data_IF_549241385176
#
_entry.id   IF_549241385176
#
_cell.length_a   1.000
_cell.length_b   1.000
_cell.length_c   1.000
_cell.angle_alpha   90.00
_cell.angle_beta   90.00
_cell.angle_gamma   90.00
#
_symmetry.space_group_name_H-M   'P 1'
#
loop_
_entity.id
_entity.type
_entity.pdbx_description
1 polymer ?
#
# COMPACT_ATOMS: atom_id res chain seq x y z
N UNK A 1 59.11 19.14 34.78
CA UNK A 1 59.61 17.77 34.89
C UNK A 1 58.90 16.92 33.43
N UNK A 2 59.72 16.33 32.70
CA UNK A 2 59.87 15.03 31.64
C UNK A 2 57.99 15.66 30.70
N UNK A 3 58.45 15.38 29.48
CA UNK A 3 58.98 14.70 28.72
C UNK A 3 58.04 13.41 27.90
N UNK A 4 57.42 13.63 27.25
CA UNK A 4 57.85 13.17 25.75
C UNK A 4 56.68 11.58 25.01
N UNK A 5 56.39 11.21 24.27
CA UNK A 5 56.96 11.29 22.78
C UNK A 5 55.89 11.24 21.99
N UNK A 6 55.92 11.59 20.18
CA UNK A 6 55.85 11.06 19.19
C UNK A 6 55.51 9.34 18.89
N UNK A 7 54.76 9.18 18.23
CA UNK A 7 54.92 8.04 17.03
C UNK A 7 53.74 7.94 16.43
N UNK A 8 54.21 8.12 14.62
CA UNK A 8 53.93 8.37 13.59
C UNK A 8 53.68 6.65 12.51
N UNK A 9 53.71 6.74 11.28
CA UNK A 9 53.46 5.70 10.32
C UNK A 9 52.30 4.45 10.57
N UNK A 10 52.12 3.62 9.45
CA UNK A 10 52.20 4.13 7.88
C UNK A 10 51.09 3.71 7.35
N UNK A 11 51.17 4.18 5.95
CA UNK A 11 50.55 3.88 4.71
C UNK A 11 50.45 2.54 4.31
N UNK A 12 49.50 1.91 3.70
CA UNK A 12 49.26 0.92 2.81
C UNK A 12 48.53 1.49 1.65
N UNK A 13 48.79 1.81 0.61
CA UNK A 13 47.83 1.73 -0.56
C UNK A 13 47.80 0.25 -1.47
N UNK A 14 46.24 0.10 -1.88
CA UNK A 14 45.79 -0.47 -3.55
C UNK A 14 45.82 -2.10 -3.49
N UNK A 15 45.66 -2.76 -4.40
CA UNK A 15 45.08 -2.37 -5.61
C UNK A 15 43.64 -2.63 -6.09
N UNK A 16 43.34 -2.47 -6.86
CA UNK A 16 42.18 -2.33 -7.62
C UNK A 16 42.00 -3.80 -8.18
N UNK A 17 41.22 -4.70 -8.80
CA UNK A 17 41.18 -5.59 -9.42
C UNK A 17 39.68 -5.32 -10.90
N UNK A 18 40.18 -5.47 -12.12
CA UNK A 18 39.40 -5.41 -13.00
C UNK A 18 38.58 -6.72 -13.06
N UNK A 19 37.50 -6.11 -13.73
CA UNK A 19 36.33 -7.11 -14.46
C UNK A 19 37.70 -7.65 -15.55
N UNK A 20 36.68 -9.31 -16.17
CA UNK A 20 36.62 -9.72 -17.05
C UNK A 20 35.50 -9.20 -17.90
N UNK A 21 35.58 -9.21 -18.97
CA UNK A 21 35.05 -8.32 -20.27
C UNK A 21 34.56 -10.03 -20.44
N UNK A 22 33.39 -10.23 -21.06
CA UNK A 22 32.88 -11.13 -22.21
C UNK A 22 32.15 -10.48 -23.19
N UNK A 23 33.43 -10.17 -24.48
CA UNK A 23 32.83 -10.12 -25.63
C UNK A 23 31.90 -11.22 -26.41
N UNK A 24 30.98 -10.83 -26.79
CA UNK A 24 29.96 -11.98 -27.93
C UNK A 24 28.70 -11.09 -28.91
N UNK A 25 29.33 -11.18 -30.12
CA UNK A 25 28.74 -9.90 -31.56
C UNK A 25 27.51 -11.32 -31.57
N UNK A 26 26.36 -10.77 -31.73
CA UNK A 26 25.28 -11.03 -32.50
C UNK A 26 23.96 -10.57 -32.78
N UNK A 27 24.31 -9.65 -34.00
CA UNK A 27 23.09 -8.95 -34.67
C UNK A 27 22.36 -9.94 -35.37
N UNK A 28 21.06 -9.86 -35.72
CA UNK A 28 19.87 -10.01 -36.37
C UNK A 28 18.79 -9.48 -35.85
N UNK A 29 18.14 -8.89 -37.31
CA UNK A 29 16.77 -7.51 -36.72
C UNK A 29 16.04 -8.32 -36.93
N UNK A 30 14.68 -8.24 -35.43
CA UNK A 30 13.44 -8.72 -35.80
C UNK A 30 12.41 -7.86 -34.80
N UNK A 31 11.56 -7.67 -35.73
CA UNK A 31 10.60 -6.52 -35.06
C UNK A 31 10.56 -6.12 -33.49
N UNK A 32 10.69 -5.16 -32.75
CA UNK A 32 10.51 -4.44 -31.37
C UNK A 32 9.26 -4.49 -31.88
N UNK A 33 7.93 -5.17 -31.45
CA UNK A 33 6.72 -5.27 -30.78
C UNK A 33 6.57 -3.81 -29.44
N UNK A 34 5.99 -2.74 -29.80
CA UNK A 34 6.06 -1.99 -28.05
C UNK A 34 5.68 -2.74 -27.03
N UNK A 35 6.50 -2.90 -26.39
CA UNK A 35 6.25 -3.54 -24.73
C UNK A 35 5.27 -2.98 -24.55
N UNK A 36 4.30 -2.85 -24.25
CA UNK A 36 2.89 -2.29 -23.30
C UNK A 36 4.02 -1.92 -22.01
N UNK A 37 4.35 -0.80 -21.70
CA UNK A 37 4.84 -0.14 -20.18
C UNK A 37 3.54 0.08 -19.55
N UNK A 38 3.61 -0.95 -19.05
CA UNK A 38 2.77 -1.02 -17.64
C UNK A 38 3.74 0.12 -16.95
N UNK A 39 2.69 1.64 -16.70
CA UNK A 39 3.14 2.55 -16.56
C UNK A 39 3.27 2.06 -14.52
N UNK A 40 4.67 1.56 -13.60
CA UNK A 40 4.57 1.15 -12.33
C UNK A 40 4.21 2.67 -11.79
N UNK A 41 2.63 2.04 -10.75
CA UNK A 41 2.78 2.87 -9.62
C UNK A 41 3.79 3.50 -8.92
N UNK A 42 3.96 4.65 -8.96
CA UNK A 42 4.66 5.95 -8.44
C UNK A 42 4.51 6.30 -7.59
N UNK A 43 4.08 6.31 -6.49
CA UNK A 43 2.75 6.76 -5.88
C UNK A 43 3.71 8.26 -5.14
N UNK A 44 3.84 9.43 -6.02
CA UNK A 44 3.92 10.71 -5.64
C UNK A 44 2.93 11.22 -4.43
N UNK A 45 3.37 11.06 -3.53
CA UNK A 45 2.23 11.73 -2.53
C UNK A 45 1.97 12.93 -2.98
N UNK A 46 0.82 13.56 -3.06
CA UNK A 46 0.45 15.22 -3.43
C UNK A 46 0.42 15.86 -2.17
N UNK A 47 0.82 17.30 -2.60
CA UNK A 47 0.72 18.12 -1.14
C UNK A 47 -0.33 17.95 -0.43
N UNK A 48 -1.40 16.95 -0.77
CA UNK A 48 -2.44 16.70 0.35
C UNK A 48 -2.12 15.68 0.98
N UNK A 49 -1.23 14.96 0.49
CA UNK A 49 -0.81 13.70 1.41
C UNK A 49 -1.80 12.38 0.45
N UNK A 50 -2.51 12.42 -0.42
CA UNK A 50 -3.39 11.49 -1.27
C UNK A 50 -2.45 10.74 -1.79
N UNK A 51 -2.98 8.87 -2.25
CA UNK A 51 -2.13 8.35 -3.73
C UNK A 51 -2.40 9.43 -4.81
N UNK A 52 -1.25 9.39 -5.64
CA UNK A 52 -1.59 9.89 -6.82
C UNK A 52 -0.98 9.56 -7.88
N UNK A 53 -1.64 9.07 -9.21
CA UNK A 53 -0.63 8.75 -10.03
C UNK A 53 -0.41 9.83 -10.78
N UNK A 54 0.48 9.64 -11.32
CA UNK A 54 1.78 10.73 -12.39
C UNK A 54 1.81 9.93 -14.09
N UNK A 55 1.29 10.52 -14.81
CA UNK A 55 1.26 9.97 -16.24
C UNK A 55 2.06 11.15 -17.30
N UNK A 56 2.88 11.11 -17.80
CA UNK A 56 3.03 12.44 -19.08
C UNK A 56 1.90 12.37 -19.90
N UNK A 57 2.16 14.06 -20.16
CA UNK A 57 0.88 14.32 -21.49
C UNK A 57 1.85 14.43 -22.67
N UNK A 58 1.55 13.76 -23.84
CA UNK A 58 2.35 13.17 -24.55
C UNK A 58 1.98 14.09 -26.21
N UNK A 59 2.27 15.03 -26.73
CA UNK A 59 1.85 15.61 -28.25
C UNK A 59 2.15 14.73 -29.33
N UNK A 60 1.22 15.00 -30.34
CA UNK A 60 1.17 14.27 -31.54
C UNK A 60 2.69 13.33 -32.62
N UNK A 61 3.18 14.15 -31.80
CA UNK A 61 5.20 14.14 -32.23
C UNK A 61 5.84 13.71 -31.18
N UNK A 62 5.09 12.79 -30.64
CA UNK A 62 5.52 12.16 -29.09
C UNK A 62 6.51 12.78 -28.16
N UNK A 63 6.56 14.41 -28.28
CA UNK A 63 7.21 15.23 -26.97
C UNK A 63 6.41 15.42 -25.86
N UNK A 64 7.07 14.75 -24.68
CA UNK A 64 6.66 15.01 -23.54
C UNK A 64 6.18 16.24 -23.24
N UNK A 65 5.40 16.97 -23.19
CA UNK A 65 4.99 18.33 -23.07
C UNK A 65 4.50 19.14 -21.22
N UNK A 66 4.30 18.01 -20.62
CA UNK A 66 3.65 17.84 -19.54
C UNK A 66 3.59 16.87 -18.81
N UNK A 67 2.23 16.77 -17.53
CA UNK A 67 1.82 16.22 -16.56
C UNK A 67 0.62 15.95 -16.52
N UNK A 68 0.11 14.48 -15.82
CA UNK A 68 -1.40 14.61 -15.73
C UNK A 68 -1.20 14.09 -14.37
N UNK A 69 -1.93 14.29 -13.78
CA UNK A 69 -1.85 13.74 -11.85
C UNK A 69 -3.21 13.81 -11.76
N UNK A 70 -3.48 12.00 -11.25
CA UNK A 70 -4.68 11.58 -10.95
C UNK A 70 -4.87 11.31 -9.67
N UNK A 71 -5.89 11.66 -8.73
CA UNK A 71 -6.06 11.25 -7.60
C UNK A 71 -7.55 10.68 -7.29
N UNK A 72 -7.93 10.16 -6.11
CA UNK A 72 -9.08 9.81 -5.68
C UNK A 72 -9.15 10.48 -4.36
N UNK A 73 -10.54 11.34 -4.45
CA UNK A 73 -11.02 12.13 -3.37
C UNK A 73 -12.50 11.90 -2.81
N UNK A 74 -13.21 11.65 -2.14
CA UNK A 74 -14.55 11.78 -1.49
C UNK A 74 -15.40 10.76 -2.84
N UNK A 75 -14.99 9.84 -3.08
CA UNK A 75 -15.36 8.84 -4.21
C UNK A 75 -15.38 9.75 -5.79
N UNK A 76 -14.69 10.67 -5.83
CA UNK A 76 -14.57 11.48 -6.93
C UNK A 76 -12.96 11.25 -7.90
N UNK A 77 -12.99 10.99 -8.95
CA UNK A 77 -11.61 11.29 -9.68
C UNK A 77 -11.12 12.26 -10.27
N UNK A 78 -10.01 13.11 -9.11
CA UNK A 78 -9.79 13.89 -10.28
C UNK A 78 -8.45 13.85 -10.82
N UNK A 79 -8.28 14.51 -12.03
CA UNK A 79 -7.56 14.39 -13.18
C UNK A 79 -7.29 15.81 -13.45
N UNK A 80 -5.43 16.86 -12.95
CA UNK A 80 -5.17 17.81 -13.28
C UNK A 80 -4.11 17.88 -14.16
N UNK A 81 -4.17 18.47 -15.42
CA UNK A 81 -3.63 18.42 -16.89
C UNK A 81 -2.75 19.79 -16.60
N UNK A 82 -1.15 19.77 -16.74
CA UNK A 82 -0.75 20.59 -16.43
C UNK A 82 0.71 20.20 -17.30
N UNK A 83 0.50 21.40 -18.17
CA UNK A 83 1.59 21.68 -19.46
C UNK A 83 2.58 22.02 -18.71
N UNK A 84 3.61 21.61 -20.03
CA UNK A 84 5.21 22.75 -19.22
C UNK A 84 5.02 23.75 -19.16
N UNK A 85 6.48 24.62 -19.29
CA UNK A 85 6.24 26.05 -18.83
C UNK A 85 5.79 26.76 -20.37
N UNK A 86 5.94 26.06 -21.27
CA UNK A 86 5.95 26.97 -22.71
C UNK A 86 4.38 26.73 -23.36
N UNK A 87 3.43 25.76 -22.95
CA UNK A 87 2.52 25.40 -23.30
C UNK A 87 1.37 25.67 -22.31
N UNK A 88 0.04 26.59 -22.96
CA UNK A 88 -0.99 26.41 -22.14
C UNK A 88 -2.37 26.00 -22.98
N UNK A 89 -3.45 25.16 -22.16
CA UNK A 89 -4.37 24.90 -22.46
C UNK A 89 -5.44 25.16 -22.87
N UNK A 90 -5.61 24.85 -24.28
CA UNK A 90 -7.00 25.85 -24.82
C UNK A 90 -8.29 24.97 -24.44
N UNK A 91 -8.19 23.67 -24.75
CA UNK A 91 -9.05 22.67 -24.48
C UNK A 91 -9.08 21.08 -23.66
N UNK A 92 -9.78 20.66 -22.93
CA UNK A 92 -9.93 19.17 -22.41
C UNK A 92 -10.74 18.50 -22.07
N UNK A 93 -10.54 17.42 -22.76
CA UNK A 93 -11.50 16.07 -22.88
C UNK A 93 -11.19 15.10 -22.24
N UNK A 94 -11.88 14.91 -21.24
CA UNK A 94 -11.85 13.53 -20.02
C UNK A 94 -12.99 12.54 -20.50
N UNK A 95 -13.04 11.28 -20.34
CA UNK A 95 -13.28 9.95 -20.09
C UNK A 95 -12.97 8.83 -19.06
N UNK A 96 -14.01 8.71 -18.49
CA UNK A 96 -13.40 7.39 -17.09
C UNK A 96 -14.55 6.86 -17.96
N UNK A 97 -14.32 5.37 -18.10
CA UNK A 97 -15.05 4.07 -18.34
C UNK A 97 -14.93 2.93 -17.89
N UNK A 98 -14.79 1.82 -17.65
CA UNK A 98 -14.56 0.61 -17.21
C UNK A 98 -13.41 -0.01 -17.66
N UNK A 99 -13.76 -0.18 -19.28
CA UNK A 99 -12.79 -0.87 -20.65
C UNK A 99 -12.61 0.27 -21.53
N UNK A 100 -11.37 -0.56 -22.20
CA UNK A 100 -10.96 0.75 -23.16
C UNK A 100 -12.05 0.76 -24.40
N UNK A 101 -13.09 -0.53 -24.75
CA UNK A 101 -14.13 -0.54 -25.60
C UNK A 101 -14.91 0.67 -25.52
N UNK A 102 -15.16 0.97 -24.04
CA UNK A 102 -16.56 1.84 -23.50
C UNK A 102 -15.93 3.04 -24.26
N UNK A 103 -14.82 3.75 -24.08
CA UNK A 103 -14.20 5.19 -24.27
C UNK A 103 -15.48 5.42 -26.06
N UNK A 104 -15.85 6.74 -26.22
CA UNK A 104 -16.77 6.93 -27.16
C UNK A 104 -15.86 6.76 -28.65
N UNK A 105 -16.04 6.60 -29.68
CA UNK A 105 -15.78 6.45 -30.72
C UNK A 105 -15.99 6.83 -31.93
N UNK A 106 -15.49 7.07 -32.77
CA UNK A 106 -15.69 7.80 -34.64
C UNK A 106 -16.08 6.10 -35.26
N UNK A 107 -16.69 6.41 -36.46
CA UNK A 107 -17.24 5.51 -37.18
C UNK A 107 -15.32 4.87 -37.50
N UNK A 108 -14.35 5.65 -37.83
CA UNK A 108 -13.13 4.84 -38.09
C UNK A 108 -12.56 3.79 -36.86
N UNK A 109 -13.37 3.94 -35.08
CA UNK A 109 -12.60 3.30 -34.32
C UNK A 109 -11.93 3.80 -33.19
N UNK A 110 -11.30 5.15 -33.91
CA UNK A 110 -10.59 6.09 -33.22
C UNK A 110 -11.26 6.92 -31.76
N UNK A 111 -11.33 7.50 -30.86
CA UNK A 111 -11.70 7.70 -29.77
C UNK A 111 -12.72 9.33 -31.11
N UNK A 112 -13.84 9.51 -30.35
CA UNK A 112 -14.46 10.59 -30.22
C UNK A 112 -14.26 11.71 -29.09
N UNK A 113 -13.35 12.81 -29.27
CA UNK A 113 -12.73 13.25 -28.16
C UNK A 113 -14.39 14.68 -27.91
N UNK A 114 -15.34 14.74 -28.59
CA UNK A 114 -16.07 15.52 -28.57
C UNK A 114 -17.47 14.92 -28.06
N UNK A 115 -17.26 13.08 -27.99
CA UNK A 115 -18.08 12.80 -26.88
C UNK A 115 -17.69 11.81 -25.63
N UNK A 116 -16.73 12.56 -24.96
CA UNK A 116 -16.33 12.93 -23.62
C UNK A 116 -17.16 13.15 -22.86
N UNK A 117 -17.05 12.67 -21.79
CA UNK A 117 -17.98 12.44 -20.46
C UNK A 117 -17.98 14.16 -19.90
N UNK A 118 -16.67 14.99 -20.02
CA UNK A 118 -16.29 16.23 -20.07
C UNK A 118 -15.40 17.01 -20.78
N UNK A 119 -16.08 17.61 -21.27
CA UNK A 119 -15.73 18.39 -22.45
C UNK A 119 -15.09 20.31 -21.92
N UNK A 120 -14.25 20.70 -21.86
CA UNK A 120 -13.88 22.21 -21.54
C UNK A 120 -13.21 22.88 -22.49
N UNK A 121 -13.48 24.30 -23.06
CA UNK A 121 -13.21 24.79 -23.38
C UNK A 121 -12.30 26.27 -22.74
N UNK A 122 -11.38 26.30 -22.84
CA UNK A 122 -10.63 27.21 -22.03
C UNK A 122 -10.24 28.55 -22.63
N UNK A 123 -10.87 29.85 -21.80
CA UNK A 123 -10.70 30.90 -22.33
C UNK A 123 -11.14 32.15 -21.70
N UNK A 124 -9.74 32.96 -21.22
CA UNK A 124 -8.29 32.30 -21.68
C UNK A 124 -7.87 31.00 -21.27
N UNK A 125 -6.30 30.59 -22.22
CA UNK A 125 -5.83 29.34 -22.28
C UNK A 125 -5.10 29.29 -20.61
N UNK A 126 -4.96 28.26 -20.31
CA UNK A 126 -4.69 28.20 -18.65
C UNK A 126 -3.46 27.50 -18.67
N UNK A 127 -2.87 27.58 -17.76
CA UNK A 127 -1.06 26.58 -17.63
C UNK A 127 -1.21 25.43 -16.85
N UNK A 128 -2.77 25.16 -16.11
CA UNK A 128 -3.36 23.98 -15.66
C UNK A 128 -4.88 24.08 -15.51
N UNK A 129 -4.99 22.84 -15.48
CA UNK A 129 -6.84 22.94 -15.38
C UNK A 129 -7.17 21.41 -14.86
N UNK A 130 -8.00 21.39 -13.56
CA UNK A 130 -8.50 19.91 -13.05
C UNK A 130 -9.95 19.98 -13.36
N UNK A 131 -10.12 18.76 -13.77
CA UNK A 131 -11.37 18.13 -14.21
C UNK A 131 -11.96 16.82 -13.18
N UNK A 132 -12.72 17.10 -12.40
CA UNK A 132 -13.29 15.98 -11.05
C UNK A 132 -14.56 15.53 -12.26
N UNK A 133 -14.49 14.01 -11.87
CA UNK A 133 -14.93 12.96 -12.27
C UNK A 133 -15.89 12.10 -11.05
N UNK A 134 -17.02 12.35 -11.41
CA UNK A 134 -17.83 11.50 -9.94
C UNK A 134 -18.05 10.13 -10.85
N UNK A 135 -17.64 8.96 -10.15
CA UNK A 135 -17.34 7.86 -10.27
C UNK A 135 -18.72 7.33 -10.38
N UNK A 136 -20.05 7.43 -9.24
CA UNK A 136 -21.28 7.07 -9.26
C UNK A 136 -21.93 7.45 -10.84
N UNK A 137 -21.80 9.09 -10.85
CA UNK A 137 -22.36 9.35 -12.15
C UNK A 137 -21.63 8.97 -13.13
N UNK A 138 -20.14 8.39 -13.60
CA UNK A 138 -19.80 7.49 -14.44
C UNK A 138 -20.38 6.36 -14.32
N UNK A 139 -20.98 5.78 -13.93
CA UNK A 139 -20.85 4.14 -13.35
C UNK A 139 -20.17 3.05 -13.44
N UNK A 140 -19.02 3.97 -12.35
CA UNK A 140 -17.66 2.97 -12.67
C UNK A 140 -17.47 3.03 -10.83
N UNK A 141 -18.40 3.31 -9.96
CA UNK A 141 -18.23 3.84 -8.59
C UNK A 141 -17.60 2.09 -7.91
N UNK A 142 -18.03 1.22 -8.14
CA UNK A 142 -17.89 -0.22 -7.39
C UNK A 142 -16.36 -0.94 -9.01
N UNK A 143 -15.53 -0.80 -9.48
CA UNK A 143 -15.00 -0.79 -9.77
C UNK A 143 -13.58 -0.94 -9.37
N UNK A 144 -12.53 -1.85 -9.15
CA UNK A 144 -11.47 -1.55 -8.88
C UNK A 144 -10.21 -0.87 -9.67
N UNK A 145 -10.61 -0.90 -10.80
CA UNK A 145 -9.69 -0.33 -11.77
C UNK A 145 -10.42 0.60 -13.04
N UNK A 146 -10.16 1.76 -13.80
CA UNK A 146 -10.92 2.39 -14.43
C UNK A 146 -9.81 2.66 -15.75
N UNK A 147 -10.33 3.06 -17.04
CA UNK A 147 -9.53 3.19 -18.07
C UNK A 147 -10.37 4.79 -17.93
N UNK A 148 -8.79 5.69 -17.81
CA UNK A 148 -8.91 7.21 -18.28
C UNK A 148 -8.35 7.74 -19.10
N UNK A 149 -8.67 8.17 -20.43
CA UNK A 149 -8.54 8.78 -21.30
C UNK A 149 -8.41 10.82 -21.40
N UNK A 150 -7.62 10.68 -21.53
CA UNK A 150 -7.45 12.82 -21.40
C UNK A 150 -7.02 13.02 -23.00
N UNK A 151 -7.97 13.51 -23.42
CA UNK A 151 -7.29 15.02 -24.92
C UNK A 151 -6.74 15.76 -23.96
N UNK A 152 -6.18 17.18 -25.04
CA UNK A 152 -5.59 18.45 -24.13
C UNK A 152 -5.70 19.09 -25.91
N UNK A 153 -6.20 20.26 -25.79
CA UNK A 153 -5.35 21.21 -27.13
C UNK A 153 -4.58 22.22 -26.31
N UNK A 154 -3.50 21.93 -26.83
CA UNK A 154 -2.37 23.55 -26.46
C UNK A 154 -1.83 24.05 -27.33
N UNK A 155 -1.70 25.13 -26.96
CA UNK A 155 -1.24 26.04 -27.36
C UNK A 155 0.41 26.17 -26.98
N UNK A 156 1.82 26.70 -27.55
CA UNK A 156 2.86 26.74 -27.29
C UNK A 156 3.10 28.66 -28.06
N UNK A 157 3.80 29.59 -26.57
CA UNK A 157 4.44 30.50 -27.47
C UNK A 157 5.74 30.39 -28.58
N UNK A 158 6.16 29.17 -29.14
CA UNK A 158 6.93 28.97 -29.96
C UNK A 158 7.08 28.01 -30.70
N UNK A 159 5.71 26.80 -30.47
CA UNK A 159 6.30 25.76 -31.22
C UNK A 159 4.64 25.98 -32.06
N UNK A 160 3.33 27.06 -31.66
CA UNK A 160 2.45 27.00 -32.37
C UNK A 160 0.94 25.96 -31.50
N UNK A 161 0.07 25.21 -31.98
CA UNK A 161 -1.10 24.56 -31.47
C UNK A 161 -0.36 22.91 -31.42
N UNK A 162 -0.90 22.75 -30.61
CA UNK A 162 -0.97 20.95 -30.77
C UNK A 162 -1.71 20.14 -30.14
N UNK A 163 -2.11 18.77 -30.46
CA UNK A 163 -3.12 17.83 -29.82
C UNK A 163 -1.80 17.47 -28.75
N UNK A 164 -2.43 16.51 -27.49
CA UNK A 164 -1.87 15.81 -26.45
C UNK A 164 -2.81 14.55 -25.88
N UNK A 165 -2.07 13.68 -25.79
CA UNK A 165 -2.24 12.63 -24.79
C UNK A 165 -2.08 12.19 -23.46
N UNK A 166 -2.70 11.66 -22.50
CA UNK A 166 -2.01 11.12 -21.44
C UNK A 166 -1.46 9.79 -22.03
N UNK A 167 0.06 10.01 -21.64
CA UNK A 167 0.51 8.53 -21.76
C UNK A 167 0.34 7.30 -21.53
N UNK A 168 0.52 6.46 -22.54
CA UNK A 168 -0.10 5.33 -21.90
C UNK A 168 -0.54 3.92 -23.51
N UNK A 169 -0.78 3.33 -23.13
CA UNK A 169 -1.77 2.07 -24.59
C UNK A 169 -2.21 2.94 -25.42
N UNK A 170 -2.61 2.79 -26.73
CA UNK A 170 -3.03 3.42 -27.76
C UNK A 170 -4.27 2.23 -27.60
N UNK A 171 -5.14 3.40 -28.29
CA UNK A 171 -6.84 2.64 -28.29
C UNK A 171 -6.78 1.30 -29.24
N UNK A 172 -7.51 0.27 -29.35
CA UNK A 172 -7.48 -1.04 -29.69
C UNK A 172 -8.24 -0.62 -31.39
N UNK A 173 -7.60 -0.57 -32.07
CA UNK A 173 -7.88 -0.05 -33.88
C UNK A 173 -7.59 1.31 -34.14
N UNK A 174 -7.00 1.89 -33.64
CA UNK A 174 -6.57 3.26 -33.73
C UNK A 174 -4.69 3.68 -32.65
N UNK A 175 -4.18 3.03 -33.31
CA UNK A 175 -2.68 3.48 -33.02
C UNK A 175 -1.86 4.60 -32.85
N UNK A 176 -2.65 5.54 -33.61
CA UNK A 176 -2.40 6.56 -34.12
C UNK A 176 -2.66 7.94 -33.68
N UNK A 177 -4.11 7.59 -32.77
CA UNK A 177 -4.47 8.96 -32.34
C UNK A 177 -4.98 9.03 -31.10
N UNK A 178 -4.70 8.31 -30.09
CA UNK A 178 -4.49 8.64 -29.04
C UNK A 178 -3.97 7.43 -27.84
N UNK A 179 -3.88 7.64 -26.87
CA UNK A 179 -3.33 7.10 -25.64
C UNK A 179 -5.01 7.24 -24.36
N UNK A 180 -4.50 6.18 -23.29
CA UNK A 180 -5.20 5.88 -22.26
C UNK A 180 -4.54 5.63 -21.22
N UNK A 181 -4.60 6.13 -19.83
CA UNK A 181 -4.39 5.23 -18.63
C UNK A 181 -5.20 4.12 -17.77
N UNK A 182 -4.52 3.60 -17.30
CA UNK A 182 -5.30 2.68 -16.64
C UNK A 182 -5.16 3.30 -15.22
N UNK A 183 -6.01 3.19 -14.81
CA UNK A 183 -5.94 4.12 -12.91
C UNK A 183 -6.78 2.62 -11.93
N UNK A 184 -5.99 2.42 -11.04
CA UNK A 184 -6.26 1.65 -9.80
C UNK A 184 -6.84 2.59 -9.09
N UNK A 185 -7.94 2.14 -8.89
CA UNK A 185 -8.79 2.91 -8.02
C UNK A 185 -8.50 2.56 -6.57
N UNK A 186 -8.18 1.20 -6.25
CA UNK A 186 -7.59 0.72 -5.05
C UNK A 186 -6.25 1.29 -4.16
N UNK A 187 -5.44 1.13 -5.00
CA UNK A 187 -4.13 1.89 -5.31
C UNK A 187 -4.51 3.24 -4.29
N UNK A 188 -5.30 4.49 -5.63
CA UNK A 188 -5.70 5.66 -5.41
C UNK A 188 -6.58 5.92 -4.06
N UNK A 189 -7.23 4.80 -3.76
CA UNK A 189 -7.30 4.88 -2.28
C UNK A 189 -6.54 4.51 -1.08
N UNK A 190 -5.14 4.43 -1.54
CA UNK A 190 -4.64 4.29 -0.08
C UNK A 190 -4.26 2.53 0.53
N UNK A 191 -4.98 1.59 -0.41
CA UNK A 191 -5.05 0.65 -0.04
C UNK A 191 -4.06 -0.27 -0.45
N UNK A 192 -3.14 -0.86 0.36
CA UNK A 192 -1.79 -1.69 -0.34
C UNK A 192 -1.83 -3.12 0.01
N UNK A 193 -3.37 -3.90 0.52
CA UNK A 193 -3.41 -5.11 1.05
C UNK A 193 -4.55 -5.24 0.98
N UNK A 194 -5.34 -6.11 0.46
CA UNK A 194 -6.86 -6.93 0.54
C UNK A 194 -6.54 -8.44 -0.08
N UNK A 195 -6.48 -9.08 1.17
CA UNK A 195 -6.98 -10.62 1.17
C UNK A 195 -7.75 -11.28 1.72
N UNK A 196 -8.75 -11.67 1.32
CA UNK A 196 -9.81 -12.44 1.94
C UNK A 196 -9.72 -13.12 2.94
N UNK A 197 -8.74 -13.98 2.98
CA UNK A 197 -8.49 -15.12 4.07
C UNK A 197 -9.34 -15.88 4.12
N UNK A 198 -10.10 -16.47 2.94
CA UNK A 198 -10.97 -17.38 3.62
C UNK A 198 -11.14 -19.03 2.91
N UNK A 199 -9.57 -19.08 2.05
CA UNK A 199 -9.20 -20.62 1.46
C UNK A 199 -8.05 -19.90 0.71
N UNK A 200 -7.05 -21.56 0.95
CA UNK A 200 -5.77 -21.50 0.30
C UNK A 200 -5.73 -20.48 -1.21
N UNK A 201 -6.79 -20.50 -1.90
CA UNK A 201 -6.63 -20.15 -2.94
C UNK A 201 -6.85 -18.83 -2.61
N UNK A 202 -7.71 -18.15 -1.91
CA UNK A 202 -7.86 -16.57 -1.52
C UNK A 202 -6.36 -16.08 -0.94
N UNK A 203 -5.65 -16.99 -0.19
CA UNK A 203 -4.66 -16.63 0.60
C UNK A 203 -3.24 -16.26 -0.72
N UNK A 204 -3.41 -16.96 -1.76
CA UNK A 204 -2.62 -16.89 -2.81
C UNK A 204 -2.97 -16.28 -3.92
N UNK A 205 -4.20 -15.44 -3.61
CA UNK A 205 -4.16 -14.62 -4.76
C UNK A 205 -5.13 -13.13 -4.44
N UNK A 206 -4.38 -12.42 -3.60
CA UNK A 206 -4.97 -11.25 -2.91
C UNK A 206 -6.24 -10.49 -4.17
N UNK A 207 -6.91 -9.94 -3.45
CA UNK A 207 -7.84 -8.72 -4.22
C UNK A 207 -7.03 -7.72 -4.78
N UNK A 208 -6.36 -6.93 -3.43
CA UNK A 208 -5.03 -6.23 -3.85
C UNK A 208 -4.05 -6.23 -3.23
N UNK A 209 -2.80 -5.89 -3.33
CA UNK A 209 -1.46 -6.25 -3.11
C UNK A 209 -0.79 -7.58 -3.65
N UNK A 210 0.22 -7.96 -2.90
CA UNK A 210 0.97 -9.00 -3.13
C UNK A 210 0.36 -10.35 -2.23
N UNK A 211 0.13 -11.64 -3.42
CA UNK A 211 -0.11 -12.64 -2.50
C UNK A 211 0.62 -13.31 -1.59
N UNK A 212 -0.53 -13.97 -1.07
CA UNK A 212 0.45 -14.96 0.84
C UNK A 212 0.87 -16.15 0.43
N UNK A 213 1.80 -16.42 1.41
CA UNK A 213 2.29 -17.77 1.59
C UNK A 213 1.69 -18.61 2.59
N UNK A 214 1.24 -19.71 2.50
CA UNK A 214 0.97 -20.52 3.94
C UNK A 214 2.22 -20.89 4.06
N UNK A 215 2.43 -21.07 5.45
CA UNK A 215 3.56 -21.56 5.80
C UNK A 215 3.05 -22.84 7.05
N UNK A 216 3.25 -24.63 7.26
CA UNK A 216 2.35 -25.04 8.12
C UNK A 216 1.23 -25.57 7.86
N UNK A 217 0.58 -25.64 8.82
CA UNK A 217 -0.95 -26.40 8.88
C UNK A 217 -1.52 -25.64 9.45
N UNK A 218 -2.63 -25.05 8.79
CA UNK A 218 -4.07 -24.08 8.37
C UNK A 218 -5.09 -24.62 8.56
N UNK A 219 -6.27 -24.10 9.72
CA UNK A 219 -7.61 -24.98 9.34
C UNK A 219 -8.29 -23.67 8.91
N UNK A 220 -9.61 -24.05 8.47
CA UNK A 220 -10.58 -23.05 7.59
C UNK A 220 -11.24 -23.00 9.12
N UNK A 221 -11.88 -21.56 9.30
CA UNK A 221 -13.58 -21.70 10.18
C UNK A 221 -14.00 -20.82 9.96
N UNK A 222 -15.55 -20.50 9.95
CA UNK A 222 -16.51 -19.78 9.95
C UNK A 222 -15.89 -18.56 10.99
N UNK A 223 -15.99 -17.46 9.88
CA UNK A 223 -15.39 -16.30 10.13
C UNK A 223 -16.53 -14.84 9.89
N UNK A 224 -16.16 -13.78 9.72
CA UNK A 224 -17.21 -12.65 9.24
C UNK A 224 -17.68 -12.46 8.07
N UNK A 225 -16.98 -12.98 7.15
CA UNK A 225 -17.34 -12.27 5.87
C UNK A 225 -17.20 -14.23 5.19
N UNK A 226 -17.65 -15.23 5.48
CA UNK A 226 -17.25 -16.45 5.16
C UNK A 226 -16.40 -17.37 6.36
N UNK A 227 -15.19 -17.74 5.19
CA UNK A 227 -14.30 -18.62 6.46
C UNK A 227 -13.48 -17.64 6.70
N UNK A 228 -12.33 -17.97 7.72
CA UNK A 228 -10.55 -17.46 8.13
C UNK A 228 -10.35 -18.23 8.36
N UNK A 229 -9.13 -18.39 8.73
CA UNK A 229 -7.65 -19.09 8.66
C UNK A 229 -7.57 -18.76 10.02
N UNK A 230 -7.05 -20.02 10.69
CA UNK A 230 -6.59 -20.21 11.93
C UNK A 230 -5.04 -21.39 11.50
N UNK A 231 -4.07 -20.21 12.29
CA UNK A 231 -2.85 -21.67 12.64
C UNK A 231 -3.20 -22.70 13.18
N UNK A 232 -3.17 -24.25 13.10
CA UNK A 232 -3.00 -25.40 13.72
C UNK A 232 -2.36 -25.50 14.97
N UNK A 233 -2.13 -25.67 15.89
CA UNK A 233 -1.21 -25.77 16.94
C UNK A 233 -0.23 -26.74 17.10
N UNK A 234 0.84 -26.93 17.15
CA UNK A 234 2.15 -27.57 16.84
C UNK A 234 1.80 -29.11 17.74
N UNK A 235 1.47 -30.24 18.21
CA UNK A 235 1.68 -31.27 19.02
C UNK A 235 2.93 -31.42 19.20
N UNK A 236 3.94 -30.86 19.19
CA UNK A 236 5.46 -31.42 19.64
C UNK A 236 6.08 -30.18 20.03
N UNK A 237 6.09 -29.10 19.84
CA UNK A 237 6.73 -27.73 20.73
C UNK A 237 5.45 -26.38 20.57
N UNK A 238 4.70 -26.10 21.35
CA UNK A 238 3.80 -24.99 22.05
C UNK A 238 4.27 -23.95 21.83
N UNK A 239 5.77 -23.50 21.94
CA UNK A 239 6.30 -22.50 21.96
C UNK A 239 7.20 -22.06 21.02
N UNK A 240 6.85 -22.65 19.63
CA UNK A 240 7.25 -22.23 18.22
C UNK A 240 6.25 -21.43 17.35
N UNK A 241 5.96 -20.41 16.87
CA UNK A 241 5.26 -20.59 16.08
C UNK A 241 4.93 -20.16 14.46
N UNK A 242 5.36 -21.53 14.05
CA UNK A 242 6.10 -22.43 12.91
C UNK A 242 4.51 -22.24 11.78
N UNK A 243 2.96 -21.82 12.12
CA UNK A 243 2.38 -22.37 11.29
C UNK A 243 1.72 -20.59 10.99
N UNK A 244 1.59 -20.28 9.79
CA UNK A 244 1.44 -18.17 9.41
C UNK A 244 1.17 -18.11 8.37
N UNK A 245 -0.03 -17.51 7.86
CA UNK A 245 -0.08 -16.37 6.84
C UNK A 245 1.37 -15.91 6.87
N UNK A 246 1.74 -15.66 5.53
CA UNK A 246 2.79 -14.33 5.25
C UNK A 246 2.96 -13.47 4.14
N UNK A 247 2.85 -12.44 3.98
CA UNK A 247 2.60 -11.75 2.68
C UNK A 247 4.05 -10.77 2.68
N UNK A 248 5.02 -10.96 1.73
CA UNK A 248 6.52 -10.18 1.25
C UNK A 248 5.82 -9.21 0.36
N UNK A 249 6.66 -8.27 0.13
CA UNK A 249 6.28 -7.09 -1.02
C UNK A 249 6.00 -6.36 -0.68
N UNK A 250 5.33 -5.88 0.64
CA UNK A 250 4.60 -4.98 1.39
C UNK A 250 5.77 -4.01 1.80
N UNK A 251 5.87 -2.56 1.16
CA UNK A 251 6.38 -1.67 1.77
C UNK A 251 5.75 -0.64 2.18
N UNK A 252 5.67 -0.92 3.78
CA UNK A 252 4.95 0.33 4.68
C UNK A 252 5.38 1.61 4.51
N UNK A 253 4.71 2.85 4.89
CA UNK A 253 5.25 4.19 4.96
C UNK A 253 5.06 4.70 6.26
N UNK A 254 5.69 5.86 6.24
CA UNK A 254 5.30 6.82 7.28
C UNK A 254 4.08 6.60 8.15
N UNK A 255 2.81 6.37 7.52
CA UNK A 255 1.80 6.93 7.68
C UNK A 255 0.84 5.58 6.73
N UNK A 256 -0.09 5.23 8.19
CA UNK A 256 -0.56 3.99 7.42
C UNK A 256 -1.99 3.50 8.50
N UNK A 257 -2.30 2.22 7.86
CA UNK A 257 -3.35 1.96 8.82
C UNK A 257 -3.52 -0.09 8.49
N UNK A 258 -3.51 -0.90 9.37
CA UNK A 258 -4.61 -2.14 9.48
C UNK A 258 -5.27 -2.54 10.17
N UNK A 259 -5.90 -3.25 9.20
CA UNK A 259 -7.77 -3.87 9.75
C UNK A 259 -7.97 -5.29 9.68
N UNK A 260 -8.56 -5.84 10.28
CA UNK A 260 -9.14 -7.11 9.99
C UNK A 260 -10.18 -8.05 10.78
N UNK A 261 -10.91 -8.85 10.27
CA UNK A 261 -11.60 -9.71 11.49
C UNK A 261 -10.99 -11.09 12.45
N UNK A 262 -11.36 -10.89 13.69
CA UNK A 262 -10.74 -11.62 14.36
C UNK A 262 -11.59 -12.41 15.56
N UNK A 263 -12.15 -13.23 15.28
CA UNK A 263 -12.48 -14.26 16.88
C UNK A 263 -11.81 -15.47 17.46
N UNK A 264 -11.38 -14.48 19.00
CA UNK A 264 -10.78 -15.60 19.55
C UNK A 264 -11.41 -17.13 19.78
N UNK A 265 -10.57 -18.27 20.13
CA UNK A 265 -10.96 -19.14 21.08
C UNK A 265 -11.23 -18.96 22.21
N UNK A 266 -10.60 -17.75 23.04
CA UNK A 266 -10.75 -18.03 24.76
C UNK A 266 -11.32 -16.59 25.09
N UNK A 267 -12.15 -17.06 26.34
CA UNK A 267 -12.72 -16.07 27.01
C UNK A 267 -11.53 -14.71 27.62
N UNK A 268 -12.33 -13.52 27.58
CA UNK A 268 -11.60 -12.56 28.27
C UNK A 268 -10.94 -12.58 29.87
N UNK A 269 -11.42 -13.45 30.39
CA UNK A 269 -11.18 -13.79 31.63
C UNK A 269 -9.82 -14.05 32.37
N UNK A 270 -8.94 -14.43 31.46
CA UNK A 270 -7.49 -14.51 31.95
C UNK A 270 -6.51 -15.44 30.75
N UNK A 271 -6.59 -14.83 29.86
CA UNK A 271 -5.37 -15.44 28.82
C UNK A 271 -4.55 -16.37 29.03
N UNK A 272 -3.88 -16.00 30.14
CA UNK A 272 -2.89 -16.88 30.22
C UNK A 272 -1.44 -16.92 29.96
N UNK A 273 -1.39 -16.23 28.64
CA UNK A 273 -0.34 -16.47 27.87
C UNK A 273 -0.14 -15.56 27.11
N UNK A 274 0.89 -15.15 25.99
CA UNK A 274 0.97 -14.24 25.09
C UNK A 274 0.40 -14.52 23.79
N UNK A 275 -0.82 -13.72 23.23
CA UNK A 275 -0.82 -14.18 21.65
C UNK A 275 -0.48 -13.28 20.92
N UNK A 276 0.01 -13.51 19.71
CA UNK A 276 0.73 -12.81 18.93
C UNK A 276 -0.06 -12.63 17.67
N UNK A 277 -0.83 -11.64 17.27
CA UNK A 277 -2.14 -11.75 16.08
C UNK A 277 -0.85 -11.66 14.86
N UNK A 278 -0.42 -10.40 14.82
CA UNK A 278 -0.02 -9.90 13.48
C UNK A 278 1.84 -9.46 13.98
N UNK A 279 2.72 -9.73 13.03
CA UNK A 279 3.91 -8.65 12.87
C UNK A 279 4.68 -8.27 11.67
N UNK A 280 5.16 -7.31 11.01
CA UNK A 280 5.36 -6.86 10.31
C UNK A 280 7.04 -6.64 10.67
N UNK A 281 8.06 -7.39 10.25
CA UNK A 281 9.54 -7.12 10.55
C UNK A 281 10.23 -7.99 9.35
N UNK A 282 11.72 -7.76 9.88
CA UNK A 282 12.29 -8.74 9.31
C UNK A 282 12.54 -10.44 9.80
N UNK A 283 12.50 -11.67 8.99
CA UNK A 283 12.14 -12.59 9.23
C UNK A 283 13.63 -13.08 10.38
N UNK A 284 14.97 -12.70 9.71
CA UNK A 284 16.07 -12.72 10.64
C UNK A 284 16.54 -12.62 11.17
N UNK A 285 15.58 -11.37 11.88
CA UNK A 285 15.95 -9.74 12.77
C UNK A 285 15.18 -9.96 14.01
N UNK A 286 14.88 -10.56 14.98
CA UNK A 286 14.09 -9.95 16.11
C UNK A 286 13.59 -8.79 16.68
N UNK A 287 15.13 -8.13 16.22
CA UNK A 287 15.16 -6.32 16.89
C UNK A 287 14.54 -5.30 16.00
N UNK A 288 14.10 -6.37 14.74
CA UNK A 288 13.52 -5.20 13.45
C UNK A 288 11.86 -5.77 13.01
N UNK A 289 11.62 -5.82 14.17
CA UNK A 289 9.98 -5.90 14.38
C UNK A 289 9.26 -4.75 14.01
N UNK A 290 8.87 -3.97 12.99
CA UNK A 290 8.64 -2.79 13.01
C UNK A 290 7.19 -2.43 13.72
N UNK A 291 6.38 -3.22 13.53
CA UNK A 291 4.79 -3.24 13.81
C UNK A 291 4.38 -4.64 14.26
N UNK A 292 4.01 -4.84 15.52
CA UNK A 292 2.90 -5.99 16.08
C UNK A 292 1.55 -5.58 17.22
N UNK A 293 0.94 -6.41 17.11
CA UNK A 293 -0.56 -6.63 17.77
C UNK A 293 -0.30 -7.80 18.16
N UNK A 294 -0.58 -7.48 19.54
CA UNK A 294 0.15 -8.77 20.60
C UNK A 294 -1.22 -8.66 22.19
N UNK A 295 -1.76 -9.96 22.77
CA UNK A 295 -2.79 -10.02 23.57
C UNK A 295 -1.21 -10.44 24.83
N UNK A 296 -1.07 -9.52 26.01
CA UNK A 296 -0.49 -10.07 26.90
C UNK A 296 -0.63 -10.51 28.51
N UNK A 297 -0.21 -12.02 28.70
CA UNK A 297 -0.50 -12.65 29.94
C UNK A 297 -0.96 -12.06 31.31
N UNK A 298 -0.34 -10.81 31.02
CA UNK A 298 -0.65 -9.96 32.65
C UNK A 298 -1.66 -8.82 32.54
N UNK A 299 -2.89 -9.43 32.71
CA UNK A 299 -3.74 -7.91 33.34
C UNK A 299 -4.53 -7.82 32.08
N UNK A 300 -4.97 -8.81 31.46
CA UNK A 300 -5.93 -8.03 29.68
C UNK A 300 -5.52 -6.71 29.56
N UNK A 301 -3.85 -7.13 29.10
CA UNK A 301 -3.26 -5.91 28.43
C UNK A 301 -3.12 -6.04 26.76
N UNK A 302 -4.05 -5.13 25.98
CA UNK A 302 -4.19 -5.24 24.65
C UNK A 302 -2.48 -4.49 24.38
N UNK A 303 -1.44 -4.75 23.96
CA UNK A 303 -0.21 -4.40 23.62
C UNK A 303 -0.09 -4.08 22.07
N UNK A 304 0.61 -3.08 21.95
CA UNK A 304 0.65 -2.78 20.38
C UNK A 304 1.89 -2.08 20.72
N UNK A 305 2.72 -2.38 19.52
CA UNK A 305 4.36 -1.75 19.76
C UNK A 305 4.56 -1.56 17.93
N UNK A 306 4.80 -0.69 18.07
CA UNK A 306 5.98 -0.63 16.98
C UNK A 306 7.62 -0.77 17.46
N UNK A 307 8.32 -1.56 17.16
CA UNK A 307 9.61 -1.82 17.52
C UNK A 307 10.43 -0.75 16.33
N UNK A 308 11.08 -0.20 16.96
CA UNK A 308 12.36 0.27 15.74
C UNK A 308 13.41 -0.29 16.15
N UNK A 309 14.30 -0.84 15.69
CA UNK A 309 15.73 -1.71 15.24
C UNK A 309 16.17 -1.10 15.94
N UNK A 310 16.50 0.31 16.04
CA UNK A 310 17.90 1.12 16.15
C UNK A 310 17.90 1.62 18.18
N UNK A 311 17.85 1.00 18.98
CA UNK A 311 17.88 0.55 20.16
C UNK A 311 17.21 1.02 21.31
N UNK A 312 15.84 1.43 21.09
CA UNK A 312 14.42 2.08 21.87
C UNK A 312 13.08 1.49 20.88
N UNK A 313 12.52 0.47 21.75
CA UNK A 313 11.51 -0.22 21.68
C UNK A 313 10.24 0.69 21.69
N UNK A 314 9.40 1.28 20.89
CA UNK A 314 7.73 1.98 21.04
C UNK A 314 7.41 1.47 21.42
N UNK A 315 6.53 1.09 22.95
CA UNK A 315 5.53 0.39 23.03
C UNK A 315 4.28 1.14 23.53
N UNK A 316 3.30 1.19 23.24
CA UNK A 316 1.95 1.56 23.47
C UNK A 316 1.16 0.17 23.51
N UNK A 317 0.88 0.69 25.22
CA UNK A 317 -0.23 0.17 26.02
C UNK A 317 -1.51 0.26 26.05
N UNK A 318 -2.09 -0.45 26.07
CA UNK A 318 -3.78 -0.04 26.14
C UNK A 318 -4.33 -1.09 27.33
N UNK A 319 -4.09 -0.93 28.38
CA UNK A 319 -4.37 -1.52 29.63
C UNK A 319 -6.36 -1.55 29.86
N UNK A 320 -7.09 -2.67 29.01
CA UNK A 320 -8.52 -2.70 29.55
C UNK A 320 -9.18 -3.37 30.50
N UNK A 321 -9.92 -3.47 31.33
CA UNK A 321 -10.48 -4.25 32.10
C UNK A 321 -11.09 -5.14 31.34
N UNK A 322 -11.70 -5.26 30.51
CA UNK A 322 -12.08 -5.81 29.15
C UNK A 322 -12.51 -5.29 28.21
N UNK A 323 -12.26 -6.30 26.97
CA UNK A 323 -12.05 -5.66 25.43
C UNK A 323 -13.40 -5.77 24.47
N UNK A 324 -14.08 -4.46 24.32
CA UNK A 324 -15.33 -4.48 23.56
C UNK A 324 -15.64 -5.61 23.01
N UNK A 325 -17.11 -6.00 23.11
CA UNK A 325 -16.70 -6.97 22.50
C UNK A 325 -16.96 -8.62 22.18
N UNK A 326 -15.53 -8.62 22.95
CA UNK A 326 -15.18 -9.72 22.67
C UNK A 326 -15.82 -10.94 22.99
N UNK A 327 -15.90 -11.90 22.96
CA UNK A 327 -16.59 -13.20 22.36
C UNK A 327 -16.11 -14.40 21.62
N UNK A 328 -16.00 -15.76 22.44
CA UNK A 328 -15.60 -17.10 21.42
C UNK A 328 -16.47 -17.62 20.42
N UNK A 329 -18.03 -16.50 20.56
CA UNK A 329 -18.48 -16.80 19.57
C UNK A 329 -19.06 -15.84 18.48
N UNK A 330 -18.74 -14.85 18.75
CA UNK A 330 -18.63 -13.42 17.55
C UNK A 330 -17.35 -12.89 16.86
N UNK A 331 -17.08 -12.14 16.02
CA UNK A 331 -15.60 -12.14 15.69
C UNK A 331 -16.09 -11.04 16.10
N UNK A 332 -14.90 -10.05 16.13
CA UNK A 332 -14.31 -8.59 17.08
C UNK A 332 -13.60 -8.24 15.75
N UNK A 333 -13.89 -7.15 15.11
CA UNK A 333 -13.04 -6.17 14.10
C UNK A 333 -11.85 -5.65 14.93
N UNK A 334 -10.68 -5.45 14.64
CA UNK A 334 -9.70 -4.80 15.31
C UNK A 334 -8.81 -3.98 13.94
N UNK A 335 -8.23 -2.92 14.35
CA UNK A 335 -7.84 -2.12 13.61
C UNK A 335 -6.38 -1.56 14.73
N UNK A 336 -5.31 -1.44 13.65
CA UNK A 336 -4.32 -0.42 13.90
C UNK A 336 -4.00 0.93 13.04
N UNK A 337 -3.87 2.25 13.20
CA UNK A 337 -4.11 3.04 12.90
C UNK A 337 -2.48 4.12 13.07
N UNK A 338 -1.48 4.56 11.92
CA UNK A 338 -0.63 5.37 12.64
C UNK A 338 -0.24 6.08 12.20
N UNK A 339 0.52 7.68 12.38
CA UNK A 339 0.56 8.57 11.59
C UNK A 339 2.25 8.96 12.49
N UNK A 340 3.03 8.62 11.61
CA UNK A 340 4.52 9.12 11.67
C UNK A 340 4.88 10.59 11.70
N UNK A 341 3.41 11.54 11.04
CA UNK A 341 4.09 12.75 11.53
C UNK A 341 3.09 13.91 12.23
N UNK A 342 2.61 12.88 12.89
CA UNK A 342 1.48 13.49 14.26
C UNK A 342 3.02 14.10 15.25
N UNK A 343 2.43 15.37 15.90
CA UNK A 343 3.13 16.02 16.92
C UNK A 343 3.56 15.33 18.14
N UNK A 344 2.65 14.80 18.78
CA UNK A 344 2.34 13.86 20.09
C UNK A 344 2.93 12.61 19.59
N UNK A 345 3.88 11.82 20.38
CA UNK A 345 3.89 10.60 20.44
C UNK A 345 2.97 9.67 20.75
N UNK A 346 1.28 10.06 21.62
CA UNK A 346 0.22 9.21 21.23
C UNK A 346 -0.88 9.83 20.39
N UNK A 347 -0.10 10.75 19.54
CA UNK A 347 -1.11 10.88 18.33
C UNK A 347 -1.25 9.82 17.26
N UNK A 348 0.35 9.20 17.22
CA UNK A 348 1.28 8.60 16.30
C UNK A 348 0.46 7.06 16.03
N UNK A 349 0.06 6.56 17.27
CA UNK A 349 -0.22 5.44 17.25
C UNK A 349 -1.53 4.92 17.50
N UNK A 350 -3.01 4.49 16.77
CA UNK A 350 -4.16 4.12 17.49
C UNK A 350 -4.71 2.93 17.18
N UNK A 351 -5.39 1.98 18.34
CA UNK A 351 -6.04 1.22 18.25
C UNK A 351 -7.32 1.27 18.22
N UNK A 352 -8.04 0.01 17.36
CA UNK A 352 -9.53 0.15 17.42
C UNK A 352 -10.18 -1.31 17.45
N UNK A 353 -11.22 -1.22 18.30
CA UNK A 353 -12.33 -2.24 18.15
C UNK A 353 -13.21 -2.52 17.87
N UNK A 354 -13.98 -2.93 17.26
CA UNK A 354 -15.77 -2.75 16.32
C UNK A 354 -15.24 -1.06 15.96
N UNK A 355 -14.55 -0.73 15.11
CA UNK A 355 -14.68 1.08 15.10
C UNK A 355 -14.31 1.68 16.07
N UNK A 356 -14.09 1.52 17.24
CA UNK A 356 -14.17 2.40 18.46
C UNK A 356 -12.36 2.16 18.63
N UNK A 357 -12.28 3.81 18.79
CA UNK A 357 -10.84 3.68 19.26
C UNK A 357 -10.85 4.00 20.65
N UNK A 358 -9.44 3.05 21.03
CA UNK A 358 -9.34 2.37 22.48
C UNK A 358 -8.45 4.08 23.23
N UNK A 359 -8.48 4.15 24.51
CA UNK A 359 -7.80 4.93 24.95
C UNK A 359 -6.60 4.64 25.37
N UNK A 360 -5.33 4.97 25.44
CA UNK A 360 -4.31 4.87 25.50
C UNK A 360 -3.94 4.87 27.29
N UNK A 361 -3.29 3.61 27.50
CA UNK A 361 -2.75 4.39 29.15
C UNK A 361 -1.42 4.40 29.46
N UNK A 362 -0.20 4.11 28.42
CA UNK A 362 1.12 4.11 28.48
C UNK A 362 1.15 4.33 27.16
N UNK A 363 2.65 4.77 26.80
CA UNK A 363 3.28 5.12 25.74
C UNK A 363 5.04 4.99 26.33
N UNK A 364 5.55 4.10 25.80
CA UNK A 364 7.03 3.68 26.44
C UNK A 364 8.03 4.00 24.64
N UNK A 365 9.15 4.92 24.81
CA UNK A 365 9.50 4.95 23.31
C UNK A 365 8.93 6.27 22.60
N UNK A 366 9.79 6.95 21.77
CA UNK A 366 8.58 7.26 20.61
C UNK A 366 9.10 6.98 19.50
N UNK A 367 7.76 6.38 18.61
CA UNK A 367 8.06 5.46 17.48
C UNK A 367 8.27 5.91 16.03
N UNK A 368 9.58 5.90 16.16
CA UNK A 368 10.08 6.49 14.45
C UNK A 368 9.23 5.06 13.40
N UNK A 369 8.48 5.74 12.82
CA UNK A 369 7.28 4.90 11.87
C UNK A 369 7.87 5.12 10.60
N UNK A 370 8.80 5.77 10.14
CA UNK A 370 9.98 6.13 9.20
C UNK A 370 10.39 5.28 8.75
N UNK A 371 11.22 4.32 9.11
CA UNK A 371 12.51 3.56 8.59
C UNK A 371 12.18 2.04 8.44
N UNK A 372 10.45 1.81 8.25
CA UNK A 372 10.66 0.18 7.78
C UNK A 372 11.82 -0.35 6.35
N UNK A 373 11.80 -1.73 7.00
CA UNK A 373 12.98 -2.48 6.47
C UNK A 373 12.48 -3.04 4.92
N UNK A 374 13.14 -2.89 3.71
CA UNK A 374 12.77 -3.60 2.23
C UNK A 374 12.08 -4.48 2.15
N UNK A 375 13.11 -5.57 3.18
CA UNK A 375 12.74 -7.03 3.42
C UNK A 375 12.53 -7.75 4.51
N UNK A 376 11.15 -6.35 5.18
CA UNK A 376 10.22 -6.86 6.37
C UNK A 376 8.84 -7.77 5.50
N UNK A 377 8.54 -8.18 6.17
CA UNK A 377 6.91 -9.17 5.66
C UNK A 377 6.24 -9.26 6.84
N UNK A 378 4.95 -9.34 6.22
CA UNK A 378 3.72 -9.34 7.36
C UNK A 378 3.73 -11.02 7.59
N UNK A 379 2.96 -10.75 9.18
CA UNK A 379 2.95 -12.36 9.49
C UNK A 379 1.74 -12.23 10.34
N UNK A 380 0.85 -13.26 9.77
CA UNK A 380 -0.32 -13.41 10.57
C UNK A 380 -0.21 -14.55 11.53
N UNK A 381 -0.56 -14.88 12.50
CA UNK A 381 -0.57 -15.99 13.30
C UNK A 381 0.94 -16.50 14.07
N UNK A 382 1.64 -15.85 13.87
CA UNK A 382 3.11 -15.84 14.40
C UNK A 382 3.82 -14.30 14.49
N UNK A 383 4.96 -14.92 15.19
CA UNK A 383 5.76 -13.73 15.56
C UNK A 383 7.09 -13.84 14.98
N UNK A 384 7.84 -12.64 14.33
CA UNK A 384 8.82 -13.28 13.75
C UNK A 384 9.75 -12.64 15.24
N UNK A 385 10.67 -13.83 15.60
CA UNK A 385 11.45 -14.08 16.74
C UNK A 385 12.30 -14.81 16.17
N UNK A 386 13.69 -14.04 16.04
CA UNK A 386 14.82 -14.75 16.25
C UNK A 386 15.61 -14.59 17.72
N UNK A 387 15.97 -15.82 18.62
CA UNK A 387 16.84 -15.18 19.58
C UNK A 387 15.70 -15.20 21.20
N UNK A 388 16.91 -14.92 22.10
CA UNK A 388 16.73 -16.46 23.65
C UNK A 388 15.55 -15.27 24.40
N UNK A 389 14.65 -14.69 23.80
CA UNK A 389 13.29 -14.46 24.35
C UNK A 389 12.36 -15.54 24.63
N UNK A 390 12.80 -16.69 24.33
CA UNK A 390 11.99 -18.22 24.19
C UNK A 390 11.56 -18.18 26.15
N UNK A 391 12.02 -17.54 26.57
CA UNK A 391 11.07 -17.70 28.12
C UNK A 391 9.91 -16.86 28.62
N UNK A 392 9.18 -16.33 27.39
CA UNK A 392 7.85 -16.10 27.60
C UNK A 392 7.25 -16.89 26.47
N UNK A 393 6.07 -17.65 27.12
CA UNK A 393 5.35 -18.75 26.67
C UNK A 393 4.44 -17.75 25.66
N UNK A 394 4.87 -17.53 24.38
CA UNK A 394 4.67 -16.97 23.42
C UNK A 394 3.79 -17.85 22.90
N UNK A 395 2.77 -18.52 22.90
CA UNK A 395 2.01 -19.45 21.89
C UNK A 395 1.02 -18.86 20.56
N UNK A 396 0.90 -19.39 19.78
CA UNK A 396 0.13 -19.01 18.15
C UNK A 396 -0.39 -18.02 18.31
N UNK A 397 -1.16 -17.89 17.38
CA UNK A 397 -2.55 -17.35 17.50
C UNK A 397 -3.91 -18.29 17.72
N UNK A 398 -4.23 -18.06 18.88
CA UNK A 398 -5.67 -18.72 19.25
C UNK A 398 -6.80 -18.08 18.65
N UNK A 399 -7.13 -17.90 17.29
CA UNK A 399 -8.48 -17.58 16.87
C UNK A 399 -8.65 -17.67 15.43
N UNK A 400 -9.58 -17.39 14.64
CA UNK A 400 -9.69 -16.88 13.03
C UNK A 400 -9.59 -15.64 13.20
N UNK A 401 -8.21 -15.62 11.94
CA UNK A 401 -8.40 -13.84 11.47
C UNK A 401 -8.88 -14.06 9.80
N UNK A 402 -9.67 -12.73 10.29
CA UNK A 402 -10.49 -13.10 8.35
C UNK A 402 -10.19 -11.37 7.42
N UNK A 403 -10.37 -11.64 6.84
CA UNK A 403 -10.55 -10.21 5.56
C UNK A 403 -9.35 -8.70 6.07
N UNK A 404 -8.03 -9.29 5.89
CA UNK A 404 -6.97 -8.16 5.80
C UNK A 404 -7.22 -7.14 5.20
N UNK A 405 -6.88 -5.67 5.41
CA UNK A 405 -6.70 -4.74 4.31
C UNK A 405 -5.68 -3.97 5.23
N UNK A 406 -4.77 -3.63 4.60
CA UNK A 406 -3.85 -2.26 5.13
C UNK A 406 -3.73 -1.30 4.07
N UNK A 407 -3.98 -0.32 4.42
CA UNK A 407 -3.37 1.38 3.82
C UNK A 407 -2.62 1.96 4.22
N UNK A 408 -1.89 2.67 3.47
CA UNK A 408 -0.76 3.57 3.85
C UNK A 408 -1.61 5.28 4.06
N UNK A 409 -2.34 5.49 4.56
CA UNK A 409 -3.17 6.76 5.25
C UNK A 409 -2.88 5.83 6.33
N UNK A 410 -3.47 6.76 7.54
CA UNK A 410 -4.16 6.88 8.69
C UNK A 410 -5.19 6.95 9.12
N UNK A 411 -5.99 5.86 8.55
CA UNK A 411 -7.41 5.61 9.27
C UNK A 411 -8.22 5.78 10.04
N UNK A 412 -9.39 6.74 10.81
CA UNK A 412 -9.59 7.46 11.67
C UNK A 412 -10.71 7.05 12.21
N UNK A 413 -11.65 6.21 11.26
CA UNK A 413 -13.28 5.54 11.55
C UNK A 413 -13.14 4.27 10.26
N UNK A 414 -13.88 3.30 10.84
CA UNK A 414 -13.63 1.99 10.23
C UNK A 414 -15.31 1.26 10.48
N UNK A 415 -16.01 2.37 10.39
CA UNK A 415 -17.86 2.40 9.88
C UNK A 415 -17.30 1.14 8.60
N UNK A 416 -16.95 1.38 7.88
CA UNK A 416 -16.67 0.51 6.37
C UNK A 416 -15.93 -0.97 6.77
N UNK A 417 -15.76 -1.17 7.79
CA UNK A 417 -15.54 -2.95 7.99
C UNK A 417 -16.36 -3.67 7.75
N UNK A 418 -17.55 -3.59 7.20
CA UNK A 418 -18.30 -4.38 7.02
C UNK A 418 -18.64 -4.68 5.34
N UNK A 419 -17.62 -3.48 4.33
CA UNK A 419 -18.01 -3.72 3.06
C UNK A 419 -16.46 -4.82 2.66
N UNK A 420 -16.79 -5.71 2.12
CA UNK A 420 -15.76 -6.35 1.20
C UNK A 420 -15.21 -5.57 0.13
#
# INVERSE_FOLDING_TARGET
MRQSALAAMLLALAPAAALPSCTGEGVWPGHSTPRATTIVFNPRLGPSGLNMLAAPLVADDEQIIGEVWVWLSEGRLHARVMPGEDWQLEQISVAVVETPEDIPRTDSGCPNTAEFQSVYVLNPPLDQHQVVVDLATADVANAAEVVLAIHANVQSWTHGHAQAWVNGPSFPGCPSAGNYVHVDLGGLRGLLLWNKLGSAREVTHSEVGPDGVIVGDISWFQAQHGDGFRPDPRPSNPNYPDNYVSFSGLQLGRRGSIEFWYQPDWEDATIGHVVDILSYGIPEDAFNTHLTMAFNDRQNRLNNGALDASTTASVFVHELAAIPGWSTTAPIHLALSWDGDAAGPLDRLQVFVNGVALVHTACYGDPRLHDWHPGAVLRLGSRLVSGGWERHNWEGVDGVIDNIKIWNFPKSDFSDRFIE
#
